data_IF_115870119560
#
_entry.id   IF_115870119560
#
_cell.length_a   1.000
_cell.length_b   1.000
_cell.length_c   1.000
_cell.angle_alpha   90.00
_cell.angle_beta   90.00
_cell.angle_gamma   90.00
#
_symmetry.space_group_name_H-M   'P 1'
#
loop_
_entity.id
_entity.type
_entity.pdbx_description
1 polymer ?
#
# COMPACT_ATOMS: atom_id res chain seq x y z
N UNK A 1 -39.24 -77.27 -42.21
CA UNK A 1 -39.33 -75.77 -42.56
C UNK A 1 -39.38 -75.15 -41.59
N UNK A 2 -38.33 -74.01 -41.19
CA UNK A 2 -37.88 -72.89 -40.60
C UNK A 2 -36.92 -71.88 -41.34
N UNK A 3 -37.27 -71.10 -41.91
CA UNK A 3 -36.45 -70.36 -42.50
C UNK A 3 -36.08 -69.01 -41.52
N UNK A 4 -34.83 -69.18 -41.00
CA UNK A 4 -34.01 -67.39 -40.75
C UNK A 4 -34.77 -66.21 -40.10
N UNK A 5 -34.06 -65.64 -39.75
CA UNK A 5 -33.45 -65.01 -39.22
C UNK A 5 -32.92 -63.86 -37.71
N UNK A 6 -31.63 -64.14 -37.66
CA UNK A 6 -30.93 -63.36 -37.02
C UNK A 6 -30.98 -62.14 -37.49
N UNK A 7 -31.62 -61.12 -36.04
CA UNK A 7 -31.35 -59.88 -36.61
C UNK A 7 -30.27 -59.55 -35.11
N UNK A 8 -29.33 -59.62 -35.44
CA UNK A 8 -28.04 -58.81 -34.65
C UNK A 8 -28.72 -57.10 -34.13
N UNK A 9 -28.82 -56.96 -32.97
CA UNK A 9 -29.20 -55.75 -32.28
C UNK A 9 -27.56 -54.94 -32.48
N UNK A 10 -27.57 -54.26 -33.52
CA UNK A 10 -26.36 -53.24 -33.10
C UNK A 10 -26.97 -51.81 -32.39
N UNK A 11 -26.53 -51.97 -31.05
CA UNK A 11 -26.72 -50.86 -30.42
C UNK A 11 -25.79 -49.59 -30.77
N UNK A 12 -26.43 -48.98 -31.64
CA UNK A 12 -26.01 -47.41 -31.74
C UNK A 12 -26.43 -46.59 -30.98
N UNK A 13 -25.14 -46.93 -30.28
CA UNK A 13 -25.27 -45.51 -28.52
C UNK A 13 -25.62 -44.06 -29.52
N UNK A 14 -26.17 -43.86 -29.99
CA UNK A 14 -26.38 -41.88 -29.63
C UNK A 14 -25.69 -41.27 -29.07
N UNK A 15 -24.12 -41.25 -28.65
CA UNK A 15 -23.52 -39.90 -28.45
C UNK A 15 -24.44 -38.63 -28.69
N UNK A 16 -25.49 -38.71 -27.96
CA UNK A 16 -25.92 -37.08 -28.04
C UNK A 16 -25.34 -36.42 -26.80
N UNK A 17 -24.31 -36.15 -27.87
CA UNK A 17 -23.26 -34.48 -26.98
C UNK A 17 -24.67 -33.82 -27.36
N UNK A 18 -25.05 -33.30 -25.94
CA UNK A 18 -25.45 -32.28 -25.40
C UNK A 18 -24.39 -31.34 -25.31
N UNK A 19 -24.68 -30.40 -26.34
CA UNK A 19 -23.32 -29.16 -26.66
C UNK A 19 -23.74 -28.33 -25.13
N UNK A 20 -23.01 -28.85 -24.01
CA UNK A 20 -22.72 -28.10 -22.78
C UNK A 20 -23.23 -26.33 -23.26
N UNK A 21 -24.15 -25.27 -22.68
CA UNK A 21 -24.59 -24.53 -22.45
C UNK A 21 -22.97 -23.50 -21.95
N UNK A 22 -21.80 -23.48 -22.89
CA UNK A 22 -20.93 -22.60 -22.58
C UNK A 22 -20.54 -21.53 -23.72
N UNK A 23 -21.85 -21.33 -24.17
CA UNK A 23 -21.97 -20.43 -24.87
C UNK A 23 -22.71 -19.02 -24.55
N UNK A 24 -23.44 -18.87 -23.60
CA UNK A 24 -24.28 -17.72 -23.15
C UNK A 24 -23.36 -16.66 -21.92
N UNK A 25 -22.09 -17.10 -21.91
CA UNK A 25 -21.59 -16.29 -20.62
C UNK A 25 -20.91 -15.58 -21.24
N UNK A 26 -20.13 -15.54 -22.95
CA UNK A 26 -18.90 -15.09 -23.58
C UNK A 26 -19.80 -14.29 -24.07
N UNK A 27 -20.66 -13.19 -23.78
CA UNK A 27 -21.23 -12.52 -24.96
C UNK A 27 -22.18 -11.16 -24.17
N UNK A 28 -21.90 -11.18 -22.76
CA UNK A 28 -22.28 -10.08 -21.97
C UNK A 28 -21.29 -9.05 -21.40
N UNK A 29 -19.99 -9.51 -21.99
CA UNK A 29 -18.75 -8.78 -21.51
C UNK A 29 -18.07 -7.70 -22.06
N UNK A 30 -18.89 -7.05 -22.76
CA UNK A 30 -18.59 -5.61 -23.50
C UNK A 30 -19.78 -4.65 -23.81
N UNK A 31 -20.79 -4.43 -22.72
CA UNK A 31 -21.72 -3.10 -23.23
C UNK A 31 -21.79 -2.15 -22.20
N UNK A 32 -20.56 -2.26 -21.45
CA UNK A 32 -20.54 -0.92 -20.54
C UNK A 32 -19.43 -0.54 -21.21
N UNK A 33 -19.15 0.78 -21.53
CA UNK A 33 -18.11 1.55 -21.75
C UNK A 33 -17.62 2.44 -20.25
N UNK A 34 -16.24 2.19 -20.53
CA UNK A 34 -15.77 2.24 -18.93
C UNK A 34 -15.79 3.71 -18.33
N UNK A 35 -16.78 3.66 -17.08
CA UNK A 35 -17.34 5.05 -16.61
C UNK A 35 -16.04 4.92 -15.55
N UNK A 36 -15.58 6.40 -15.64
CA UNK A 36 -15.09 7.15 -14.49
C UNK A 36 -15.67 7.14 -13.16
N UNK A 37 -15.31 7.28 -12.37
CA UNK A 37 -15.72 7.26 -11.19
C UNK A 37 -14.63 7.44 -10.05
N UNK A 38 -15.21 8.10 -8.81
CA UNK A 38 -14.28 8.19 -7.43
C UNK A 38 -14.49 7.47 -6.89
N UNK A 39 -13.58 6.88 -5.95
CA UNK A 39 -14.01 6.42 -4.56
C UNK A 39 -14.12 7.37 -3.41
N UNK A 40 -15.31 7.21 -3.32
CA UNK A 40 -16.08 7.99 -1.45
C UNK A 40 -16.28 7.57 -0.37
N UNK A 41 -15.27 6.65 -0.06
CA UNK A 41 -14.87 6.00 1.30
C UNK A 41 -14.02 6.32 2.42
N UNK A 42 -14.48 7.05 3.47
CA UNK A 42 -13.19 7.17 4.52
C UNK A 42 -12.39 6.31 5.12
N UNK A 43 -11.22 6.30 4.50
CA UNK A 43 -10.38 5.28 5.35
C UNK A 43 -10.08 4.14 3.85
N UNK A 44 -10.59 4.41 2.47
CA UNK A 44 -10.53 3.78 0.90
C UNK A 44 -11.82 2.30 1.14
N UNK A 45 -11.63 2.38 -0.05
CA UNK A 45 -12.87 1.16 -0.74
C UNK A 45 -11.92 -0.08 -0.82
N UNK A 46 -12.11 -1.08 0.00
CA UNK A 46 -11.64 -3.04 -0.80
C UNK A 46 -12.12 -3.07 -2.22
N UNK A 47 -11.23 -3.25 -2.29
CA UNK A 47 -11.34 -4.05 -4.07
C UNK A 47 -11.23 -5.84 -3.42
N UNK A 48 -12.26 -6.57 -4.14
CA UNK A 48 -12.80 -8.25 -3.32
C UNK A 48 -12.31 -8.80 -5.04
N UNK A 49 -11.93 -9.68 -4.79
CA UNK A 49 -11.84 -11.46 -5.50
C UNK A 49 -13.33 -11.11 -6.41
N UNK A 50 -14.33 -11.77 -5.26
CA UNK A 50 -15.86 -11.43 -5.29
C UNK A 50 -16.98 -10.56 -4.82
N UNK A 51 -18.03 -10.53 -5.60
CA UNK A 51 -18.85 -9.35 -5.08
C UNK A 51 -19.62 -9.81 -4.01
N UNK A 52 -19.28 -9.79 -3.23
CA UNK A 52 -19.35 -10.21 -1.43
C UNK A 52 -18.04 -9.20 -0.68
N UNK A 53 -19.39 -8.87 0.50
CA UNK A 53 -18.40 -8.35 1.49
C UNK A 53 -17.57 -9.05 2.58
N UNK A 54 -17.70 -10.24 2.19
CA UNK A 54 -16.93 -11.72 2.62
C UNK A 54 -15.57 -12.48 1.61
N UNK A 55 -15.63 -11.71 0.46
CA UNK A 55 -14.94 -11.67 -0.54
C UNK A 55 -13.30 -11.58 -0.48
N UNK A 56 -12.48 -12.46 -0.39
CA UNK A 56 -11.33 -11.71 -0.79
C UNK A 56 -10.82 -10.33 -0.46
N UNK A 57 -10.55 -9.97 -0.01
CA UNK A 57 -9.82 -8.30 -0.45
C UNK A 57 -8.51 -8.53 -1.08
N UNK A 58 -8.44 -7.81 -2.30
CA UNK A 58 -7.48 -7.99 -3.22
C UNK A 58 -6.41 -6.86 -3.18
N UNK A 59 -7.00 -5.79 -2.57
CA UNK A 59 -6.43 -4.30 -2.29
C UNK A 59 -7.37 -3.34 -1.77
N UNK A 60 -7.17 -2.13 -0.80
CA UNK A 60 -7.56 -0.79 -0.61
C UNK A 60 -7.42 -0.08 -1.41
N UNK A 61 -8.66 0.61 -2.34
CA UNK A 61 -7.96 1.78 -3.20
C UNK A 61 -8.31 2.89 -2.38
N UNK A 62 -7.43 3.71 -2.70
CA UNK A 62 -7.73 4.94 -1.84
C UNK A 62 -8.73 6.18 -2.04
N UNK A 63 -9.65 6.72 -0.89
CA UNK A 63 -10.50 7.43 -1.53
C UNK A 63 -9.99 8.60 -2.18
N UNK A 64 -10.90 8.82 -3.05
CA UNK A 64 -10.78 10.19 -4.28
C UNK A 64 -10.18 9.15 -5.04
N UNK A 65 -9.58 8.34 -5.12
CA UNK A 65 -8.98 7.30 -6.26
C UNK A 65 -10.08 7.50 -7.40
N UNK A 66 -9.66 7.86 -8.64
CA UNK A 66 -10.33 7.93 -9.73
C UNK A 66 -10.51 6.08 -10.54
N UNK A 67 -10.94 5.89 -10.74
CA UNK A 67 -11.44 4.49 -10.77
C UNK A 67 -12.30 3.97 -12.50
N UNK A 68 -11.82 3.00 -13.03
CA UNK A 68 -12.68 2.87 -14.38
C UNK A 68 -14.32 1.65 -13.63
N UNK A 69 -15.16 1.61 -14.23
CA UNK A 69 -15.87 0.60 -13.74
C UNK A 69 -16.40 0.03 -15.26
N UNK A 70 -16.82 -0.81 -15.28
CA UNK A 70 -17.36 -1.93 -16.06
C UNK A 70 -18.48 -2.43 -16.23
N UNK A 71 -19.26 -2.02 -15.33
CA UNK A 71 -20.85 -2.33 -14.81
C UNK A 71 -20.67 -3.07 -13.99
N UNK A 72 -22.09 -3.54 -13.45
CA UNK A 72 -23.27 -3.89 -12.29
C UNK A 72 -23.11 -4.98 -11.99
N UNK A 73 -22.50 -6.34 -11.35
CA UNK A 73 -22.54 -7.12 -10.98
C UNK A 73 -23.63 -8.27 -10.72
N UNK A 74 -24.22 -7.25 -9.08
CA UNK A 74 -25.19 -7.83 -8.34
C UNK A 74 -26.68 -6.64 -8.54
N UNK A 75 -27.33 -7.26 -6.97
CA UNK A 75 -28.67 -6.58 -7.03
C UNK A 75 -28.29 -5.52 -5.60
N UNK A 76 -28.95 -4.07 -5.38
CA UNK A 76 -28.49 -3.27 -4.53
C UNK A 76 -28.86 -4.29 -3.05
N UNK A 77 -27.85 -3.98 -2.60
CA UNK A 77 -27.39 -4.10 -1.15
C UNK A 77 -27.00 -3.12 -0.30
N UNK A 78 -26.98 -3.08 1.26
CA UNK A 78 -26.55 -1.91 2.11
C UNK A 78 -25.64 -2.58 2.91
N UNK A 79 -24.89 -1.61 3.00
CA UNK A 79 -23.50 -1.88 3.92
C UNK A 79 -22.91 -0.61 4.22
N UNK A 80 -22.72 -0.59 5.17
CA UNK A 80 -22.00 0.94 6.24
C UNK A 80 -22.76 1.89 6.31
N UNK A 81 -24.66 2.07 5.68
CA UNK A 81 -25.25 2.64 5.72
C UNK A 81 -25.81 3.20 4.06
N UNK A 82 -24.57 2.29 3.50
CA UNK A 82 -25.08 2.78 2.14
C UNK A 82 -25.62 1.74 1.13
N UNK A 83 -26.03 2.39 0.35
CA UNK A 83 -27.46 1.40 -0.44
C UNK A 83 -26.24 1.50 -1.83
N UNK A 84 -26.20 0.13 -2.41
CA UNK A 84 -25.38 0.22 -3.84
C UNK A 84 -25.53 -1.02 -4.50
N UNK A 85 -24.54 -1.54 -5.11
CA UNK A 85 -23.97 -2.97 -6.10
C UNK A 85 -22.51 -3.00 -6.11
N UNK A 86 -22.44 -4.01 -5.92
CA UNK A 86 -21.00 -4.86 -6.80
C UNK A 86 -21.08 -4.32 -8.26
N UNK A 87 -19.82 -3.48 -8.17
CA UNK A 87 -19.45 -2.77 -9.61
C UNK A 87 -17.96 -3.95 -9.80
N UNK A 88 -17.92 -4.22 -10.92
CA UNK A 88 -16.69 -4.62 -11.78
C UNK A 88 -16.05 -3.40 -12.18
N UNK A 89 -14.51 -3.87 -11.53
CA UNK A 89 -13.57 -2.23 -11.98
C UNK A 89 -11.92 -2.71 -12.36
N UNK A 90 -11.51 -1.94 -12.83
CA UNK A 90 -10.24 -2.35 -13.23
C UNK A 90 -9.16 -1.14 -12.36
N UNK A 91 -8.13 -1.23 -11.10
CA UNK A 91 -7.19 -0.70 -10.30
C UNK A 91 -5.98 -0.75 -10.59
N UNK A 92 -5.25 -0.35 -10.98
CA UNK A 92 -3.58 -0.54 -11.17
C UNK A 92 -3.83 -1.93 -11.89
N UNK A 93 -2.77 -3.28 -11.91
CA UNK A 93 -3.06 -4.38 -12.45
C UNK A 93 -4.01 -5.46 -11.68
N UNK A 94 -4.81 -4.72 -10.78
CA UNK A 94 -5.89 -5.26 -10.03
C UNK A 94 -7.12 -5.65 -11.28
N UNK A 95 -7.71 -6.77 -10.92
CA UNK A 95 -9.55 -6.68 -11.99
C UNK A 95 -10.04 -7.08 -10.52
N UNK A 96 -11.47 -6.53 -10.27
CA UNK A 96 -12.33 -7.52 -9.15
C UNK A 96 -13.80 -6.38 -8.93
N UNK A 97 -13.46 -6.86 -7.75
CA UNK A 97 -15.23 -5.53 -7.22
C UNK A 97 -15.07 -4.61 -6.09
N UNK A 98 -15.56 -3.90 -6.33
CA UNK A 98 -16.10 -2.80 -5.48
C UNK A 98 -17.44 -2.66 -5.24
N UNK A 99 -18.25 -2.44 -4.01
CA UNK A 99 -19.65 -1.43 -3.13
C UNK A 99 -19.56 -0.09 -4.06
N UNK A 100 -20.71 -0.02 -4.95
CA UNK A 100 -21.00 1.24 -5.63
C UNK A 100 -21.25 2.36 -4.67
N UNK A 101 -21.88 2.20 -3.54
CA UNK A 101 -22.48 3.20 -2.48
C UNK A 101 -21.25 3.46 -2.14
N UNK A 102 -19.97 3.53 -2.28
CA UNK A 102 -19.06 4.29 -2.04
C UNK A 102 -18.44 5.02 -3.73
N UNK A 103 -18.88 5.03 -4.28
CA UNK A 103 -19.24 5.33 -5.66
C UNK A 103 -19.51 7.02 -6.34
N UNK A 104 -18.87 7.73 -6.58
CA UNK A 104 -19.38 8.99 -6.89
C UNK A 104 -19.31 9.49 -8.35
N UNK A 105 -19.31 10.24 -9.19
CA UNK A 105 -19.02 10.66 -10.34
C UNK A 105 -18.02 12.29 -9.86
N UNK A 106 -18.31 12.67 -8.88
CA UNK A 106 -17.47 14.13 -8.55
C UNK A 106 -17.62 13.95 -7.05
N UNK A 107 -16.30 14.04 -6.58
CA UNK A 107 -15.93 14.84 -4.86
C UNK A 107 -16.51 15.93 -4.51
N UNK A 108 -17.57 16.16 -3.99
CA UNK A 108 -17.72 17.84 -3.14
C UNK A 108 -16.26 18.33 -2.90
N UNK A 109 -15.38 19.34 -3.26
CA UNK A 109 -14.58 20.32 -2.28
C UNK A 109 -14.42 20.26 -0.86
N UNK A 110 -15.88 20.30 -0.53
CA UNK A 110 -16.27 20.61 0.63
C UNK A 110 -15.95 19.14 1.34
N UNK A 111 -15.71 17.79 1.26
CA UNK A 111 -15.52 16.73 1.26
C UNK A 111 -13.69 16.33 1.93
N UNK A 112 -12.96 17.09 1.22
CA UNK A 112 -11.38 17.53 0.84
C UNK A 112 -11.30 18.89 1.43
N UNK A 113 -11.79 19.93 2.20
CA UNK A 113 -11.63 20.90 2.51
C UNK A 113 -10.06 20.99 3.26
N UNK A 114 -9.87 20.29 4.09
CA UNK A 114 -8.96 19.74 5.11
C UNK A 114 -7.62 19.64 4.35
N UNK A 115 -7.98 18.64 3.33
CA UNK A 115 -6.55 18.19 2.53
C UNK A 115 -6.24 19.34 1.54
N UNK A 116 -7.49 20.11 0.99
CA UNK A 116 -7.01 21.28 0.06
C UNK A 116 -6.26 22.29 1.31
N UNK A 117 -6.83 22.59 2.24
CA UNK A 117 -6.14 23.75 3.24
C UNK A 117 -4.63 23.01 3.43
N UNK A 118 -4.11 21.78 4.23
CA UNK A 118 -3.38 21.64 4.38
C UNK A 118 -1.76 21.68 2.39
N UNK A 119 -2.74 21.35 1.81
CA UNK A 119 -1.87 21.66 0.24
C UNK A 119 -1.66 23.21 0.60
N UNK A 120 -2.41 24.34 0.52
CA UNK A 120 -2.53 25.59 0.29
C UNK A 120 -1.31 25.99 1.52
N UNK A 121 -1.07 25.68 2.74
CA UNK A 121 -0.45 25.48 3.78
C UNK A 121 1.20 25.16 3.13
N UNK A 122 1.42 24.22 2.68
CA UNK A 122 2.57 23.49 2.23
C UNK A 122 2.66 24.13 1.46
N UNK A 123 2.27 25.00 0.20
CA UNK A 123 2.70 25.54 -1.41
C UNK A 123 3.07 26.87 -0.97
N UNK A 124 2.13 27.75 0.83
CA UNK A 124 2.57 29.06 1.28
C UNK A 124 4.12 29.10 1.97
N UNK A 125 4.52 27.93 2.66
CA UNK A 125 5.63 27.49 3.28
C UNK A 125 6.92 27.61 2.17
N UNK A 126 6.22 26.78 1.22
CA UNK A 126 7.69 26.07 0.45
C UNK A 126 7.75 27.56 -0.73
N UNK A 127 6.99 27.53 -1.15
CA UNK A 127 6.67 28.89 -1.90
C UNK A 127 6.10 28.14 -3.62
N UNK A 128 5.89 27.63 -3.75
CA UNK A 128 5.58 26.56 -5.04
C UNK A 128 4.11 26.26 -4.78
N UNK A 129 3.25 25.76 -6.19
CA UNK A 129 2.54 25.44 -6.48
C UNK A 129 2.88 24.15 -6.77
N UNK A 130 1.47 23.08 -6.19
CA UNK A 130 1.36 21.66 -6.34
C UNK A 130 0.00 21.44 -7.47
N UNK A 131 0.36 20.65 -8.49
CA UNK A 131 -0.78 20.47 -9.28
C UNK A 131 -1.56 19.55 -8.48
N UNK A 132 -2.65 20.05 -8.60
CA UNK A 132 -3.20 19.18 -7.51
C UNK A 132 -4.58 18.26 -8.12
N UNK A 133 -4.05 17.42 -9.46
CA UNK A 133 -4.78 16.11 -9.67
C UNK A 133 -5.14 15.05 -8.24
N UNK A 134 -6.08 15.47 -7.48
CA UNK A 134 -5.99 14.96 -6.22
C UNK A 134 -5.97 13.72 -6.17
N UNK A 135 -5.41 12.60 -5.82
CA UNK A 135 -5.26 11.19 -5.32
C UNK A 135 -5.18 11.21 -3.95
N UNK A 136 -6.70 11.77 -2.89
CA UNK A 136 -6.68 11.56 -2.06
C UNK A 136 -6.58 9.78 -1.25
N UNK A 137 -5.82 10.05 -0.33
CA UNK A 137 -6.47 8.38 0.79
C UNK A 137 -4.85 7.79 0.69
N UNK A 138 -4.07 7.73 1.78
CA UNK A 138 -4.05 6.89 3.01
C UNK A 138 -3.48 7.43 4.15
N UNK A 139 -3.31 8.71 3.92
CA UNK A 139 -2.58 9.40 5.43
C UNK A 139 -3.28 9.14 6.92
N UNK A 140 -2.53 8.44 7.54
CA UNK A 140 -2.75 7.97 8.60
C UNK A 140 -2.45 9.19 9.91
N UNK A 141 -1.68 10.32 9.28
CA UNK A 141 -1.57 11.28 10.05
C UNK A 141 -2.93 12.29 10.49
N UNK A 142 -2.78 12.86 11.74
CA UNK A 142 -4.03 12.88 12.35
C UNK A 142 -4.21 14.49 11.64
N UNK A 143 -4.67 14.68 10.53
CA UNK A 143 -5.24 15.86 9.94
C UNK A 143 -5.81 17.40 10.92
N UNK A 144 -6.08 17.00 12.46
CA UNK A 144 -6.84 17.98 13.31
C UNK A 144 -5.88 18.61 13.90
N UNK A 145 -4.66 18.46 13.81
CA UNK A 145 -3.57 18.79 14.26
C UNK A 145 -2.53 19.90 13.19
N UNK A 146 -3.21 19.74 12.32
CA UNK A 146 -2.21 19.77 11.20
C UNK A 146 -2.59 21.68 10.44
N UNK A 147 -3.54 21.96 11.65
CA UNK A 147 -4.25 23.04 10.93
C UNK A 147 -3.73 25.07 11.83
N UNK A 148 -2.16 24.60 11.56
CA UNK A 148 -0.81 25.72 12.16
C UNK A 148 0.14 25.53 11.16
N UNK A 149 0.44 26.56 11.10
CA UNK A 149 2.13 27.00 10.06
C UNK A 149 2.81 25.66 10.17
N UNK A 150 2.92 25.45 8.97
CA UNK A 150 4.07 24.17 8.44
C UNK A 150 5.63 24.28 8.95
N UNK A 151 6.37 24.07 9.59
CA UNK A 151 8.00 24.21 9.87
C UNK A 151 8.30 23.35 8.97
N UNK A 152 9.87 23.91 7.99
CA UNK A 152 10.93 23.39 7.19
C UNK A 152 11.87 22.91 8.16
N UNK A 153 11.72 21.17 8.94
CA UNK A 153 12.82 20.45 9.26
C UNK A 153 13.98 20.32 8.87
N UNK A 154 13.80 19.97 7.64
CA UNK A 154 15.07 19.74 6.33
C UNK A 154 14.97 20.28 5.35
N UNK A 155 15.59 20.85 4.79
CA UNK A 155 15.79 21.60 3.04
C UNK A 155 16.88 20.76 2.66
N UNK A 156 17.43 20.14 1.50
CA UNK A 156 18.43 19.71 1.10
C UNK A 156 18.48 19.48 -0.34
N UNK A 157 19.61 20.53 -1.38
CA UNK A 157 19.90 20.48 -2.68
C UNK A 157 21.07 20.26 -2.75
N UNK A 158 20.57 19.39 -3.98
CA UNK A 158 22.06 18.69 -4.65
C UNK A 158 21.82 18.70 -6.04
N UNK A 159 22.54 19.20 -6.99
CA UNK A 159 22.44 19.51 -8.63
C UNK A 159 21.24 20.03 -8.94
N UNK A 160 20.21 19.42 -9.47
CA UNK A 160 18.91 19.69 -10.16
C UNK A 160 17.81 19.15 -9.19
N UNK A 161 18.35 18.23 -7.92
CA UNK A 161 17.33 18.26 -6.86
C UNK A 161 17.27 18.95 -5.95
N UNK A 162 15.60 19.08 -5.32
CA UNK A 162 15.69 19.39 -3.79
C UNK A 162 15.15 18.90 -3.02
N UNK A 163 15.31 18.12 -1.63
CA UNK A 163 14.62 17.63 -0.95
C UNK A 163 13.88 18.05 0.39
N UNK A 164 13.43 18.05 0.64
CA UNK A 164 12.57 18.45 1.98
C UNK A 164 11.48 18.24 2.84
N UNK A 165 12.15 17.76 3.96
CA UNK A 165 11.15 17.45 4.98
C UNK A 165 10.03 18.79 5.73
N UNK A 166 8.76 18.56 5.88
CA UNK A 166 7.95 19.76 6.60
C UNK A 166 7.06 19.37 7.58
N UNK A 167 6.35 19.84 8.48
CA UNK A 167 5.89 18.96 9.93
C UNK A 167 4.85 20.10 10.20
N UNK A 168 3.78 19.83 10.45
CA UNK A 168 3.13 21.08 11.26
C UNK A 168 3.02 21.06 12.76
N UNK A 169 3.88 20.15 13.20
CA UNK A 169 3.48 20.12 14.56
C UNK A 169 5.50 20.20 14.94
N UNK A 170 5.71 20.85 16.07
CA UNK A 170 6.48 21.41 16.67
C UNK A 170 7.59 20.20 17.35
N UNK A 171 8.58 20.17 16.71
CA UNK A 171 9.51 18.49 17.10
C UNK A 171 8.77 17.05 16.18
N UNK A 172 7.79 17.40 15.25
CA UNK A 172 6.97 16.11 15.05
C UNK A 172 7.66 15.03 13.85
N UNK A 173 8.65 15.12 13.95
CA UNK A 173 9.08 14.28 12.67
C UNK A 173 9.46 13.15 12.87
N UNK A 174 10.40 13.08 14.13
CA UNK A 174 10.71 11.70 14.80
C UNK A 174 9.85 11.04 15.90
N UNK A 175 8.95 10.02 15.31
CA UNK A 175 8.17 9.21 16.39
C UNK A 175 8.58 7.87 16.46
N UNK A 176 8.49 7.18 17.06
CA UNK A 176 8.90 5.39 17.61
C UNK A 176 8.01 4.81 16.60
N UNK A 177 8.38 4.10 15.39
CA UNK A 177 8.11 3.53 14.30
C UNK A 177 7.09 4.25 13.06
N UNK A 178 7.28 5.64 13.26
CA UNK A 178 6.02 6.51 12.60
C UNK A 178 6.86 7.77 12.27
N UNK A 179 6.58 8.62 11.85
CA UNK A 179 7.03 10.16 10.77
C UNK A 179 5.90 10.96 10.94
N UNK A 180 5.50 12.14 11.67
CA UNK A 180 4.57 13.16 10.91
C UNK A 180 5.30 13.95 9.85
N UNK A 181 6.17 14.03 9.23
CA UNK A 181 6.48 14.84 8.21
C UNK A 181 5.88 14.61 7.23
N UNK A 182 5.99 15.61 6.73
CA UNK A 182 5.93 15.28 4.66
C UNK A 182 6.47 15.68 4.18
N UNK A 183 7.20 14.79 2.95
CA UNK A 183 8.12 14.81 2.26
C UNK A 183 8.16 15.13 1.05
N UNK A 184 8.91 15.91 0.41
CA UNK A 184 9.04 16.60 -1.13
C UNK A 184 10.28 16.26 -2.17
N UNK A 185 9.76 15.87 -3.17
CA UNK A 185 11.25 15.53 -4.21
C UNK A 185 10.78 16.82 -5.15
N UNK A 186 12.00 17.65 -5.55
CA UNK A 186 11.75 17.95 -6.58
C UNK A 186 12.77 18.01 -7.61
N UNK A 187 12.79 18.66 -8.70
CA UNK A 187 13.80 18.58 -9.94
C UNK A 187 13.40 19.78 -11.03
N UNK A 188 14.59 20.20 -10.89
CA UNK A 188 14.62 21.84 -12.04
C UNK A 188 12.95 22.22 -11.33
N UNK A 189 13.14 22.77 -9.90
CA UNK A 189 11.84 23.04 -9.43
C UNK A 189 10.69 22.70 -9.75
N UNK A 190 10.39 21.71 -10.07
CA UNK A 190 9.22 20.34 -10.74
C UNK A 190 8.83 19.18 -9.24
N UNK A 191 7.38 19.57 -8.64
CA UNK A 191 7.39 18.55 -7.68
C UNK A 191 7.49 17.13 -8.79
N UNK A 192 8.60 16.17 -8.15
CA UNK A 192 8.76 14.73 -8.57
C UNK A 192 7.90 13.52 -8.06
N UNK A 193 8.06 13.96 -6.47
CA UNK A 193 7.75 13.05 -5.18
C UNK A 193 7.04 13.62 -4.44
N UNK A 194 5.94 13.53 -3.48
CA UNK A 194 5.65 13.68 -2.47
C UNK A 194 4.81 12.40 -1.90
N UNK A 195 4.76 12.50 -0.57
CA UNK A 195 4.27 11.78 0.52
C UNK A 195 2.65 12.54 0.83
N UNK A 196 2.46 13.47 0.70
CA UNK A 196 0.84 14.07 1.11
C UNK A 196 -0.30 12.83 0.46
N UNK A 197 -0.85 13.32 1.87
CA UNK A 197 -2.08 12.32 1.02
C UNK A 197 -2.07 10.42 1.81
N UNK A 198 -1.09 10.18 1.99
CA UNK A 198 -0.20 8.77 2.38
C UNK A 198 0.71 9.10 3.63
N UNK A 199 0.73 7.98 4.23
CA UNK A 199 1.74 7.66 5.40
C UNK A 199 3.47 8.14 4.93
N UNK A 200 4.09 8.78 5.86
CA UNK A 200 5.42 9.55 5.66
C UNK A 200 6.15 8.73 5.37
N UNK A 201 6.90 8.96 4.65
CA UNK A 201 8.20 7.65 4.65
C UNK A 201 9.55 8.11 5.59
N UNK A 202 9.29 9.00 6.08
CA UNK A 202 9.90 9.20 7.56
C UNK A 202 10.69 10.53 7.25
N UNK A 203 11.67 11.03 8.35
CA UNK A 203 12.24 12.00 8.64
C UNK A 203 13.59 11.88 7.56
N UNK A 204 13.65 13.10 6.60
CA UNK A 204 14.54 13.29 5.99
C UNK A 204 16.15 13.15 6.66
N UNK A 205 17.07 12.52 6.26
CA UNK A 205 18.81 12.34 6.80
C UNK A 205 19.57 13.21 5.81
N UNK A 206 20.74 13.54 6.53
CA UNK A 206 21.70 14.57 5.36
C UNK A 206 21.85 13.18 3.86
N UNK A 207 22.15 13.99 2.83
CA UNK A 207 22.63 13.62 1.77
C UNK A 207 24.36 12.83 1.78
N UNK A 208 23.33 11.48 1.54
CA UNK A 208 24.77 10.11 1.62
C UNK A 208 25.28 9.78 0.16
N UNK A 209 26.31 9.18 -0.13
CA UNK A 209 26.51 9.29 -1.70
C UNK A 209 25.08 9.19 -2.43
N UNK A 210 24.97 10.44 -2.85
CA UNK A 210 24.10 11.18 -3.77
C UNK A 210 22.52 10.86 -3.75
N UNK A 211 22.08 10.10 -2.19
CA UNK A 211 20.93 10.04 -2.37
C UNK A 211 19.95 10.63 -0.74
N UNK A 212 19.04 10.87 -1.22
CA UNK A 212 17.96 11.43 -0.21
C UNK A 212 17.40 10.50 0.66
N UNK A 213 17.83 10.12 1.91
CA UNK A 213 17.03 9.10 2.41
C UNK A 213 16.42 9.51 3.50
N UNK A 214 15.34 8.79 3.35
CA UNK A 214 13.93 9.08 4.88
C UNK A 214 14.24 7.92 5.43
N UNK A 215 14.06 8.39 6.67
CA UNK A 215 14.08 7.17 7.69
C UNK A 215 13.03 7.44 8.67
N UNK A 216 12.50 6.10 9.18
CA UNK A 216 11.83 5.81 9.86
C UNK A 216 12.40 4.54 10.96
N UNK A 217 12.57 4.36 12.19
CA UNK A 217 12.88 3.42 13.18
C UNK A 217 11.90 2.97 14.67
N UNK A 218 12.01 1.56 14.84
CA UNK A 218 11.71 1.45 15.97
C UNK A 218 12.73 0.36 16.24
N UNK A 219 12.26 0.13 17.99
CA UNK A 219 13.16 -1.31 18.62
C UNK A 219 12.76 -1.05 20.04
N UNK A 220 12.33 -2.83 20.23
CA UNK A 220 11.94 -3.16 21.25
C UNK A 220 12.89 -4.38 22.21
N UNK A 221 13.22 -3.93 23.10
CA UNK A 221 14.10 -4.63 24.11
C UNK A 221 14.13 -4.66 25.57
N UNK A 222 13.99 -5.73 25.86
CA UNK A 222 13.72 -6.04 27.39
C UNK A 222 14.33 -7.48 27.69
N UNK A 223 14.97 -6.83 28.62
CA UNK A 223 15.96 -8.22 29.33
C UNK A 223 17.27 -8.65 28.01
N UNK A 224 16.85 -10.31 28.05
CA UNK A 224 17.76 -10.86 27.08
C UNK A 224 17.27 -10.93 25.64
N UNK A 225 16.10 -10.22 25.19
CA UNK A 225 15.79 -9.62 23.59
C UNK A 225 15.85 -8.78 23.49
N UNK A 226 16.38 -8.29 22.29
CA UNK A 226 16.43 -6.92 21.65
C UNK A 226 15.92 -7.29 19.74
N UNK A 227 15.31 -6.46 19.52
CA UNK A 227 14.70 -6.45 18.10
C UNK A 227 14.72 -4.92 17.82
N UNK A 228 15.22 -4.48 16.16
CA UNK A 228 15.11 -3.07 15.80
C UNK A 228 14.61 -3.55 14.13
N UNK A 229 14.25 -2.20 14.03
CA UNK A 229 13.35 -2.47 13.04
C UNK A 229 13.95 -0.93 12.22
N UNK A 230 14.24 -0.85 11.22
CA UNK A 230 13.75 0.56 10.07
C UNK A 230 13.57 0.50 8.80
N UNK A 231 13.41 1.10 8.23
CA UNK A 231 12.77 1.69 6.92
C UNK A 231 13.01 2.55 6.44
N UNK A 232 13.91 2.75 5.71
CA UNK A 232 14.54 3.80 4.74
C UNK A 232 14.07 3.85 3.53
N UNK A 233 14.04 4.84 2.61
CA UNK A 233 13.38 5.30 1.55
C UNK A 233 14.28 6.33 1.02
N UNK A 234 14.97 6.11 -0.45
CA UNK A 234 16.12 6.42 -0.56
C UNK A 234 15.96 6.37 -2.04
N UNK A 235 15.99 8.29 -2.43
CA UNK A 235 15.78 8.36 -3.91
C UNK A 235 17.30 8.57 -4.60
N UNK A 236 18.08 7.96 -5.12
CA UNK A 236 18.84 8.20 -5.80
C UNK A 236 19.06 9.28 -6.71
N UNK A 237 19.94 9.72 -7.06
CA UNK A 237 19.89 11.23 -7.62
C UNK A 237 20.49 11.34 -9.49
N UNK A 238 21.24 10.08 -9.27
CA UNK A 238 21.81 9.93 -10.59
C UNK A 238 21.13 8.99 -11.20
N UNK A 239 20.92 7.99 -10.91
CA UNK A 239 19.65 6.41 -11.58
C UNK A 239 18.11 7.38 -11.81
N UNK A 240 18.05 8.55 -11.03
CA UNK A 240 16.64 8.51 -10.52
C UNK A 240 15.72 7.27 -10.07
N UNK A 241 16.35 6.52 -9.55
CA UNK A 241 15.27 5.09 -8.81
C UNK A 241 15.37 5.55 -7.46
N UNK A 242 13.77 5.27 -7.03
CA UNK A 242 13.58 5.08 -5.80
C UNK A 242 13.10 4.13 -5.18
N UNK A 243 14.04 3.69 -4.13
CA UNK A 243 14.22 2.19 -3.09
C UNK A 243 13.43 2.13 -1.58
N UNK A 244 12.97 1.62 -1.44
CA UNK A 244 12.19 1.62 0.16
C UNK A 244 13.16 -0.09 0.63
N UNK A 245 13.44 0.18 1.44
CA UNK A 245 14.61 -0.55 2.14
C UNK A 245 14.08 -0.93 3.30
N UNK A 246 13.42 -1.86 3.96
CA UNK A 246 13.11 -2.32 5.64
C UNK A 246 14.27 -3.18 5.92
N UNK A 247 14.73 -3.20 7.15
CA UNK A 247 15.63 -3.76 8.29
C UNK A 247 15.15 -4.47 9.04
N UNK A 248 15.29 -5.45 9.61
CA UNK A 248 14.42 -5.63 10.48
C UNK A 248 15.65 -6.90 11.12
N UNK A 249 16.04 -6.67 12.32
CA UNK A 249 17.25 -7.56 13.49
C UNK A 249 16.66 -7.74 14.57
N UNK A 250 16.75 -8.98 15.00
CA UNK A 250 16.64 -9.49 16.29
C UNK A 250 17.99 -10.36 16.95
N UNK A 251 18.09 -9.89 18.06
CA UNK A 251 19.25 -10.82 18.85
C UNK A 251 18.61 -11.65 20.31
N UNK A 252 18.63 -12.42 20.34
CA UNK A 252 18.63 -13.25 21.63
C UNK A 252 19.83 -13.56 22.38
N UNK A 253 19.86 -13.08 23.17
CA UNK A 253 21.30 -13.66 24.11
C UNK A 253 20.60 -14.57 25.49
N UNK A 254 21.59 -15.57 25.60
CA UNK A 254 21.51 -16.16 26.80
C UNK A 254 21.88 -15.57 28.44
N UNK A 255 21.67 -16.31 29.41
CA UNK A 255 22.12 -15.53 30.70
C UNK A 255 22.75 -16.93 31.40
N UNK A 256 23.99 -16.31 31.79
CA UNK A 256 24.50 -17.65 33.18
C UNK A 256 23.40 -17.76 34.15
N UNK A 257 23.29 -17.08 34.82
CA UNK A 257 22.44 -17.41 35.86
C UNK A 257 21.19 -16.43 35.57
N UNK A 258 20.03 -17.54 36.09
CA UNK A 258 18.78 -16.46 36.09
C UNK A 258 18.29 -16.12 37.79
N UNK A 259 18.56 -14.37 37.31
CA UNK A 259 17.91 -14.43 38.31
C UNK A 259 16.30 -12.97 38.26
N UNK A 260 16.02 -12.07 39.54
CA UNK A 260 15.10 -11.65 39.14
C UNK A 260 14.63 -10.33 38.16
N UNK A 261 15.76 -9.71 37.18
CA UNK A 261 15.87 -9.35 35.99
C UNK A 261 15.89 -9.90 35.08
N UNK A 262 16.48 -11.10 35.23
CA UNK A 262 16.39 -12.19 33.84
C UNK A 262 15.80 -13.46 33.92
N UNK A 263 14.21 -13.03 34.71
CA UNK A 263 13.08 -14.31 34.78
C UNK A 263 13.17 -14.66 33.15
N UNK A 264 12.67 -13.82 32.03
CA UNK A 264 12.40 -14.21 31.10
C UNK A 264 13.34 -14.79 29.98
N UNK A 265 14.61 -15.01 30.28
CA UNK A 265 15.72 -14.76 29.46
C UNK A 265 16.13 -16.15 29.88
N UNK A 266 16.38 -16.74 28.62
CA UNK A 266 17.35 -18.54 28.26
C UNK A 266 18.88 -18.64 29.15
N UNK A 267 19.04 -19.41 29.77
CA UNK A 267 20.25 -19.84 30.19
C UNK A 267 21.46 -20.45 29.49
N UNK A 268 21.95 -19.92 29.36
CA UNK A 268 23.49 -20.33 28.26
C UNK A 268 23.59 -22.02 28.30
N UNK A 269 23.94 -22.56 27.46
CA UNK A 269 24.06 -23.59 26.84
C UNK A 269 25.45 -23.45 25.94
N UNK A 270 25.49 -24.87 25.90
CA UNK A 270 26.80 -25.53 25.00
C UNK A 270 26.24 -25.10 23.43
N UNK A 271 25.20 -25.12 23.34
CA UNK A 271 25.00 -25.10 21.53
C UNK A 271 24.05 -24.03 21.71
N UNK A 272 23.64 -23.28 22.86
CA UNK A 272 23.36 -21.83 22.49
C UNK A 272 23.37 -20.79 23.48
N UNK A 273 24.74 -19.59 22.83
CA UNK A 273 25.00 -19.01 23.52
C UNK A 273 24.40 -17.62 23.13
N UNK A 274 23.79 -17.35 21.80
CA UNK A 274 22.95 -16.20 21.05
C UNK A 274 22.06 -16.50 20.17
N UNK A 275 21.65 -15.73 19.33
CA UNK A 275 20.39 -15.98 18.45
C UNK A 275 20.25 -14.68 17.68
N UNK A 276 20.86 -14.33 16.45
CA UNK A 276 20.71 -13.54 15.52
C UNK A 276 20.39 -13.66 14.05
N UNK A 277 19.35 -13.24 14.25
CA UNK A 277 18.29 -12.71 12.73
C UNK A 277 18.47 -11.59 12.15
N UNK A 278 19.13 -11.40 11.14
CA UNK A 278 18.46 -10.41 10.46
C UNK A 278 17.95 -10.64 8.90
N UNK A 279 16.59 -9.87 8.45
CA UNK A 279 16.05 -9.87 7.16
C UNK A 279 15.96 -8.69 6.40
N UNK A 280 16.52 -8.27 5.26
CA UNK A 280 16.69 -7.07 4.78
C UNK A 280 15.51 -7.22 3.36
N UNK A 281 14.94 -6.25 3.41
CA UNK A 281 13.94 -6.57 2.27
C UNK A 281 13.72 -5.06 1.33
N UNK A 282 14.46 -4.85 0.29
CA UNK A 282 15.02 -4.06 -0.74
C UNK A 282 13.49 -3.91 -1.89
N UNK A 283 12.56 -2.83 -2.10
CA UNK A 283 11.92 -2.68 -2.97
C UNK A 283 12.52 -1.70 -4.13
N UNK A 284 12.72 -1.91 -4.96
CA UNK A 284 12.37 -0.46 -6.53
C UNK A 284 10.88 -0.33 -6.22
N UNK A 285 10.21 1.28 -6.03
CA UNK A 285 9.48 1.68 -6.07
C UNK A 285 9.68 2.53 -7.29
N UNK A 286 8.46 2.69 -7.71
CA UNK A 286 8.22 4.10 -8.97
C UNK A 286 7.83 4.99 -7.86
N UNK A 287 7.62 6.62 -8.42
CA UNK A 287 7.46 8.20 -8.16
C UNK A 287 5.69 7.86 -7.48
N UNK A 288 5.09 7.22 -8.14
CA UNK A 288 3.69 6.97 -7.24
C UNK A 288 3.79 5.75 -6.17
N UNK A 289 5.12 5.08 -5.74
CA UNK A 289 5.41 4.17 -4.71
C UNK A 289 4.66 2.88 -5.11
N UNK A 290 4.45 2.46 -6.60
CA UNK A 290 3.99 0.91 -6.86
C UNK A 290 5.34 0.31 -6.67
N UNK A 291 5.40 -0.90 -6.28
CA UNK A 291 6.20 -1.80 -6.06
C UNK A 291 7.08 -2.32 -7.92
N UNK A 292 7.62 -2.07 -7.87
CA UNK A 292 8.73 -2.79 -9.40
C UNK A 292 9.21 -3.59 -9.42
N UNK A 293 9.91 -3.62 -8.60
CA UNK A 293 10.87 -4.93 -7.86
C UNK A 293 11.13 -5.09 -6.45
N UNK A 294 11.57 -6.08 -5.65
CA UNK A 294 11.14 -6.46 -4.69
C UNK A 294 12.44 -7.75 -4.48
N UNK A 295 13.38 -7.53 -3.66
CA UNK A 295 14.84 -8.61 -3.61
C UNK A 295 14.76 -9.04 -1.72
N UNK A 296 14.68 -9.85 -1.16
CA UNK A 296 14.77 -10.23 0.05
C UNK A 296 16.16 -10.89 0.49
N UNK A 297 16.58 -10.60 1.40
CA UNK A 297 17.99 -11.20 2.07
C UNK A 297 17.70 -11.68 3.44
N UNK A 298 17.69 -12.62 4.12
CA UNK A 298 17.52 -13.53 5.08
C UNK A 298 18.87 -13.88 5.66
N UNK A 299 19.87 -13.64 7.17
CA UNK A 299 20.75 -14.07 8.02
C UNK A 299 20.29 -14.68 9.08
N UNK A 300 20.42 -15.80 9.59
CA UNK A 300 20.32 -16.37 10.65
C UNK A 300 22.08 -16.80 11.10
N UNK A 301 22.33 -16.14 12.57
CA UNK A 301 23.67 -16.79 12.82
C UNK A 301 23.17 -17.70 14.78
N UNK A 302 23.19 -18.89 14.93
CA UNK A 302 22.76 -19.45 15.58
C UNK A 302 24.18 -19.58 16.45
N UNK A 303 24.36 -19.58 17.37
CA UNK A 303 25.65 -20.26 17.98
C UNK A 303 25.40 -20.63 19.92
#
# INVERSE_FOLDING_TARGET
MKKTLMITILLVSSLNCKKNQTTEIKEKLLDFPPKEMLIHANGGLRLRETPNINGTILIVIPNGSTIKTYGIVSQDETHDGKTGKWTRVKYLHYSGFVFSGFLTEKLDPKDFQTDIDILNQIENTLGFKINSKYQISLDSRDKNKYVTNFEIVKDLHYKEFRAVSITPEINGCEFYGDSNCYNLIFKNNSLIFHDINSNSIGMLQDLKDEKFIFLIEAGCGAGCDYSYNSTSHEFNTESEKFFKIENYTSITECVKEIDMFTEDCIKCSKDFKYSNYSKITTQEIDLNRNVIKTDVKEILDKK
#
